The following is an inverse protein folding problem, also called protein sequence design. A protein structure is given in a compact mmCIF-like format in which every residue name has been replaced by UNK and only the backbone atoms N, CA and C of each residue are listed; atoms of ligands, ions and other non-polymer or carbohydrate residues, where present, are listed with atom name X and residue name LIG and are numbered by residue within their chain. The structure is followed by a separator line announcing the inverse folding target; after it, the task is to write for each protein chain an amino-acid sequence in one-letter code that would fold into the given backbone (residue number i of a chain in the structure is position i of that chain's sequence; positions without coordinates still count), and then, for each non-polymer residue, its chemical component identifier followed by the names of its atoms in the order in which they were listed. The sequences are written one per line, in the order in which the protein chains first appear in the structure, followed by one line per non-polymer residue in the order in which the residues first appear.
data_IF_543268020892
#
_entry.id   IF_543268020892
#
_cell.length_a   1.000
_cell.length_b   1.000
_cell.length_c   1.000
_cell.angle_alpha   90.00
_cell.angle_beta   90.00
_cell.angle_gamma   90.00
#
_symmetry.space_group_name_H-M   'P 1'
#
loop_
_entity.id
_entity.type
_entity.pdbx_description
1 polymer ?
#
# COMPACT_ATOMS: atom_id res chain seq x y z
N UNK A 1 18.20 2.23 -21.51
CA UNK A 1 17.52 1.08 -20.41
C UNK A 1 16.30 1.79 -20.19
N UNK A 2 14.91 1.83 -20.49
CA UNK A 2 14.27 2.46 -19.76
C UNK A 2 13.39 1.95 -18.91
N UNK A 3 13.29 1.41 -17.64
CA UNK A 3 12.63 1.04 -16.83
C UNK A 3 11.05 1.43 -16.44
N UNK A 4 10.31 2.36 -17.47
CA UNK A 4 9.12 3.03 -17.61
C UNK A 4 8.06 2.12 -18.10
N UNK A 5 7.29 1.71 -16.76
CA UNK A 5 6.33 0.89 -16.93
C UNK A 5 5.34 1.83 -17.16
N UNK A 6 4.72 1.17 -18.26
CA UNK A 6 3.86 1.76 -19.47
C UNK A 6 2.55 2.50 -18.22
N UNK A 7 1.47 3.20 -18.42
CA UNK A 7 0.26 3.30 -17.57
C UNK A 7 -0.69 2.47 -17.71
N UNK A 8 -0.44 1.74 -18.52
CA UNK A 8 -1.56 0.97 -18.33
C UNK A 8 -1.38 -0.81 -17.54
N UNK A 9 0.03 -0.82 -17.68
CA UNK A 9 0.99 -2.06 -16.49
C UNK A 9 0.33 -1.25 -14.98
N UNK A 10 1.02 -0.26 -15.11
CA UNK A 10 0.45 0.26 -13.35
C UNK A 10 -0.58 0.44 -13.07
N UNK A 11 -1.88 0.89 -14.36
CA UNK A 11 -3.17 0.30 -13.48
C UNK A 11 -3.56 -0.82 -13.72
N UNK A 12 -3.55 -1.82 -14.17
CA UNK A 12 -3.22 -3.47 -14.20
C UNK A 12 -2.79 -4.23 -13.31
N UNK A 13 -1.44 -3.37 -12.74
CA UNK A 13 -1.36 -3.63 -11.61
C UNK A 13 -1.60 -3.11 -10.18
N UNK A 14 -1.95 -2.14 -10.12
CA UNK A 14 -2.69 -1.37 -9.28
C UNK A 14 -4.16 -2.75 -8.99
N UNK A 15 -5.62 -2.78 -10.18
CA UNK A 15 -6.45 -3.14 -10.05
C UNK A 15 -6.21 -4.65 -9.61
N UNK A 16 -5.24 -5.29 -10.28
CA UNK A 16 -4.71 -6.24 -9.41
C UNK A 16 -4.75 -6.84 -7.92
N UNK A 17 -4.14 -5.86 -7.35
CA UNK A 17 -3.48 -5.36 -6.25
C UNK A 17 -4.48 -5.56 -5.08
N UNK A 18 -5.43 -4.29 -5.67
CA UNK A 18 -7.38 -4.11 -5.18
C UNK A 18 -8.11 -4.96 -5.41
N UNK A 19 -8.11 -6.41 -6.22
CA UNK A 19 -8.96 -7.07 -6.15
C UNK A 19 -8.64 -8.17 -5.54
N UNK A 20 -7.33 -8.46 -5.68
CA UNK A 20 -6.73 -9.71 -4.36
C UNK A 20 -6.47 -9.18 -3.14
N UNK A 21 -6.75 -7.84 -2.34
CA UNK A 21 -6.45 -7.50 -1.17
C UNK A 21 -7.89 -7.42 -0.97
N UNK A 22 -9.15 -6.96 -1.58
CA UNK A 22 -10.62 -7.12 -1.45
C UNK A 22 -10.80 -8.58 -1.20
N UNK A 23 -10.20 -9.50 -1.83
CA UNK A 23 -10.56 -10.69 -1.92
C UNK A 23 -9.74 -11.38 -0.59
N UNK A 24 -8.81 -11.37 0.13
CA UNK A 24 -8.73 -11.87 1.13
C UNK A 24 -9.16 -10.92 2.43
N UNK A 25 -9.03 -9.39 2.43
CA UNK A 25 -9.60 -8.92 3.44
C UNK A 25 -10.71 -9.06 3.90
N UNK A 26 -11.67 -9.03 3.01
CA UNK A 26 -13.38 -9.21 3.26
C UNK A 26 -13.15 -10.64 4.08
N UNK A 27 -13.53 -11.93 3.22
CA UNK A 27 -13.47 -13.21 4.05
C UNK A 27 -12.79 -12.56 5.54
N UNK A 28 -11.71 -12.25 5.82
CA UNK A 28 -11.24 -12.22 6.90
C UNK A 28 -12.07 -11.33 7.93
N UNK A 29 -12.19 -10.37 7.50
CA UNK A 29 -13.35 -9.08 8.14
C UNK A 29 -14.42 -9.22 8.30
N UNK A 30 -15.11 -10.31 7.79
CA UNK A 30 -16.28 -10.94 8.04
C UNK A 30 -16.46 -11.27 9.33
N UNK A 31 -15.58 -12.41 9.25
CA UNK A 31 -15.05 -13.66 9.95
C UNK A 31 -14.19 -13.01 11.87
N UNK A 32 -13.45 -11.73 11.51
CA UNK A 32 -12.92 -11.64 12.81
C UNK A 32 -13.69 -10.13 13.52
N UNK A 33 -14.91 -9.27 12.52
CA UNK A 33 -15.69 -8.43 13.19
C UNK A 33 -16.96 -8.04 12.53
N UNK A 34 -17.52 -9.69 12.81
CA UNK A 34 -18.80 -10.04 12.41
C UNK A 34 -19.70 -8.67 11.89
N UNK A 35 -19.24 -8.53 10.81
CA UNK A 35 -19.42 -7.16 9.86
C UNK A 35 -19.88 -7.22 8.47
N UNK A 36 -21.02 -6.40 8.07
CA UNK A 36 -21.23 -7.03 6.50
C UNK A 36 -19.83 -6.81 5.49
N UNK A 37 -19.94 -7.72 4.19
CA UNK A 37 -19.09 -7.37 3.58
C UNK A 37 -19.17 -6.34 2.79
N UNK A 38 -19.81 -4.85 2.77
CA UNK A 38 -19.60 -4.22 2.06
C UNK A 38 -18.97 -3.17 3.45
N UNK A 39 -19.40 -3.24 4.41
CA UNK A 39 -18.90 -2.02 5.43
C UNK A 39 -17.45 -2.20 5.76
N UNK A 40 -16.53 -3.80 5.37
CA UNK A 40 -15.26 -3.82 5.24
C UNK A 40 -14.36 -3.76 4.35
N UNK A 41 -15.02 -3.68 2.68
CA UNK A 41 -14.54 -3.42 1.47
C UNK A 41 -14.79 -1.60 1.20
N UNK A 42 -15.76 -0.84 1.72
CA UNK A 42 -15.78 0.10 2.22
C UNK A 42 -14.64 0.58 3.11
N UNK A 43 -14.64 0.28 4.10
CA UNK A 43 -13.54 0.88 4.92
C UNK A 43 -11.88 0.75 4.39
N UNK A 44 -11.74 -0.60 3.57
CA UNK A 44 -10.62 -0.65 2.77
C UNK A 44 -10.16 0.61 2.20
N UNK A 45 -11.12 0.70 0.79
CA UNK A 45 -10.97 2.00 0.34
C UNK A 45 -10.66 3.18 0.85
N UNK A 46 -11.75 3.38 2.03
CA UNK A 46 -11.68 4.36 2.88
C UNK A 46 -9.92 4.70 3.19
N UNK A 47 -9.62 3.43 4.15
CA UNK A 47 -8.11 3.58 4.44
C UNK A 47 -7.36 4.27 3.23
N UNK A 48 -7.29 3.08 1.81
CA UNK A 48 -6.66 3.33 1.22
C UNK A 48 -6.16 5.12 0.48
N UNK A 49 -7.46 5.47 0.48
CA UNK A 49 -7.46 7.22 0.03
C UNK A 49 -6.80 8.42 0.90
N UNK A 50 -6.98 7.73 2.42
CA UNK A 50 -6.45 8.27 3.91
C UNK A 50 -5.11 8.23 3.31
N UNK A 51 -4.51 6.79 3.19
CA UNK A 51 -3.16 7.00 3.21
C UNK A 51 -2.67 7.50 1.91
N UNK A 52 -3.22 7.43 1.01
CA UNK A 52 -2.45 8.23 -0.30
C UNK A 52 -2.47 9.49 0.13
N UNK A 53 -3.72 10.22 0.51
CA UNK A 53 -4.08 11.64 1.02
C UNK A 53 -2.36 11.93 1.84
N UNK A 54 -2.77 11.29 2.98
CA UNK A 54 -1.01 11.26 3.91
C UNK A 54 -0.14 11.09 3.51
N UNK A 55 0.50 10.50 2.95
CA UNK A 55 1.50 9.80 1.62
C UNK A 55 1.83 11.40 1.11
N UNK A 56 1.27 11.79 0.24
CA UNK A 56 1.33 12.80 -0.76
C UNK A 56 1.21 14.13 0.12
N UNK A 57 0.45 14.44 1.49
CA UNK A 57 0.60 15.46 2.33
C UNK A 57 1.74 15.55 3.09
N UNK A 58 2.81 14.47 3.50
CA UNK A 58 3.50 14.17 4.35
C UNK A 58 4.85 14.15 3.42
N UNK A 59 5.05 13.51 2.47
CA UNK A 59 5.81 13.79 1.52
C UNK A 59 6.54 15.19 1.35
N UNK A 60 5.07 16.27 0.90
CA UNK A 60 4.90 17.29 0.68
C UNK A 60 5.43 17.86 1.81
N UNK A 61 5.42 18.12 3.39
CA UNK A 61 5.43 18.63 4.04
C UNK A 61 7.07 18.45 4.61
N UNK A 62 7.11 17.48 4.35
CA UNK A 62 8.43 17.02 4.94
C UNK A 62 9.78 17.40 3.74
N UNK A 63 9.58 17.64 2.52
CA UNK A 63 10.04 18.23 1.36
C UNK A 63 10.75 19.76 1.66
N UNK A 64 9.47 20.52 2.13
CA UNK A 64 9.43 21.70 2.44
C UNK A 64 10.11 21.98 3.73
N UNK A 65 9.80 20.93 4.72
CA UNK A 65 11.10 21.25 6.05
C UNK A 65 12.18 20.92 5.52
N UNK A 66 12.75 20.11 4.77
CA UNK A 66 14.16 19.79 4.26
C UNK A 66 14.88 21.11 3.90
N UNK A 67 13.77 21.30 2.48
CA UNK A 67 14.24 22.56 1.67
C UNK A 67 14.41 23.82 2.76
N UNK A 68 13.75 24.02 4.11
CA UNK A 68 13.83 25.03 5.08
C UNK A 68 14.90 25.03 5.73
N UNK A 69 14.64 23.67 6.20
CA UNK A 69 15.99 22.91 7.69
C UNK A 69 17.56 23.10 7.10
N UNK A 70 18.05 22.62 5.97
CA UNK A 70 18.80 22.05 5.06
C UNK A 70 19.13 21.03 5.57
N UNK A 71 18.53 20.02 6.49
CA UNK A 71 19.52 18.70 6.72
C UNK A 71 19.89 18.07 5.91
N UNK A 72 20.91 16.94 6.04
CA UNK A 72 21.20 16.14 5.09
C UNK A 72 20.46 14.85 5.29
N UNK A 73 19.64 13.93 4.23
CA UNK A 73 19.39 12.72 4.36
C UNK A 73 20.22 11.53 5.20
N UNK A 74 20.37 11.59 6.36
CA UNK A 74 21.23 11.00 6.99
C UNK A 74 20.56 9.61 7.68
N UNK A 75 20.55 8.64 8.41
CA UNK A 75 20.03 7.72 8.57
C UNK A 75 19.14 7.59 9.67
N UNK A 76 19.82 8.67 10.43
CA UNK A 76 18.11 9.18 11.41
C UNK A 76 17.65 9.83 10.63
N UNK A 77 17.65 10.68 10.14
CA UNK A 77 16.19 11.48 9.18
C UNK A 77 15.36 10.88 8.42
N UNK A 78 15.74 9.54 8.13
CA UNK A 78 15.11 8.60 7.48
C UNK A 78 14.43 7.66 8.31
N UNK A 79 14.83 7.60 9.32
CA UNK A 79 13.99 6.73 10.59
C UNK A 79 13.06 7.91 11.68
N UNK A 80 13.47 8.76 11.72
CA UNK A 80 12.76 9.92 12.14
C UNK A 80 11.69 10.54 11.39
N UNK A 81 12.08 10.36 9.79
CA UNK A 81 11.55 10.20 9.08
C UNK A 81 9.97 9.46 9.20
N UNK A 82 10.36 8.26 8.57
CA UNK A 82 9.11 6.83 9.04
C UNK A 82 8.79 7.01 9.74
N UNK A 83 8.96 7.13 11.45
CA UNK A 83 8.22 6.89 12.60
C UNK A 83 7.24 7.91 12.69
N UNK A 84 7.40 9.52 12.50
CA UNK A 84 6.60 10.47 12.33
C UNK A 84 5.79 9.77 11.45
N UNK A 85 5.95 9.06 10.23
CA UNK A 85 5.11 9.11 8.54
C UNK A 85 3.52 7.91 9.57
N UNK A 86 4.16 7.21 10.19
CA UNK A 86 3.64 5.87 10.88
C UNK A 86 2.68 6.21 11.79
N UNK A 87 3.42 7.02 12.70
CA UNK A 87 2.39 7.82 13.47
C UNK A 87 1.50 8.68 13.60
N UNK A 88 1.69 9.54 12.35
CA UNK A 88 0.73 9.94 11.59
C UNK A 88 0.06 9.49 11.02
N UNK A 89 -0.31 8.46 10.20
CA UNK A 89 -1.06 8.08 9.76
C UNK A 89 -1.89 6.81 10.46
N UNK A 90 -1.59 6.41 11.52
CA UNK A 90 -2.02 5.59 12.93
C UNK A 90 -2.96 6.42 13.40
N UNK A 91 -2.72 8.20 13.93
CA UNK A 91 -3.53 9.05 14.46
C UNK A 91 -4.80 9.55 13.24
N UNK A 92 -4.61 8.94 11.94
CA UNK A 92 -5.48 9.11 10.78
C UNK A 92 -6.54 7.98 11.09
N UNK A 93 -5.91 6.41 10.49
CA UNK A 93 -6.79 5.77 10.01
C UNK A 93 -7.53 5.19 11.75
N UNK A 94 -6.77 4.98 12.77
CA UNK A 94 -7.68 4.43 14.03
C UNK A 94 -9.06 4.81 14.16
N UNK A 95 -8.91 6.20 14.59
CA UNK A 95 -10.18 6.77 14.73
C UNK A 95 -11.15 6.88 13.48
N UNK A 96 -10.92 6.71 12.42
CA UNK A 96 -11.60 6.69 11.18
C UNK A 96 -12.21 5.21 11.14
N UNK A 97 -11.34 3.88 11.13
CA UNK A 97 -12.06 2.85 11.82
C UNK A 97 -13.04 2.80 12.78
N UNK A 98 -12.62 3.11 13.88
CA UNK A 98 -13.48 3.16 15.06
C UNK A 98 -14.61 3.96 14.68
N UNK A 99 -14.48 4.99 14.34
CA UNK A 99 -15.68 5.29 14.14
C UNK A 99 -16.58 4.57 13.07
N UNK A 100 -16.20 4.25 11.98
CA UNK A 100 -16.85 3.56 11.14
C UNK A 100 -17.12 1.87 11.15
N UNK A 101 -16.52 1.52 11.93
CA UNK A 101 -16.92 0.43 12.34
C UNK A 101 -18.27 -0.14 14.29
N UNK A 102 -17.81 1.47 14.52
CA UNK A 102 -18.28 1.40 16.01
C UNK A 102 -17.98 0.93 17.27
N UNK A 103 -16.42 0.29 17.30
CA UNK A 103 -15.74 -0.73 17.58
C UNK A 103 -14.76 0.73 18.80
N UNK A 104 -14.39 0.67 19.71
CA UNK A 104 -13.24 1.51 20.61
C UNK A 104 -11.88 1.54 20.11
N UNK A 105 -11.56 2.48 20.42
CA UNK A 105 -10.11 3.24 19.83
C UNK A 105 -9.26 1.75 19.38
N UNK A 106 -9.06 1.38 21.17
CA UNK A 106 -8.30 0.13 21.25
C UNK A 106 -8.37 -0.69 20.62
N UNK A 107 -9.47 -1.14 20.14
CA UNK A 107 -9.65 -2.24 19.18
C UNK A 107 -9.55 -1.86 17.95
N UNK A 108 -10.13 -0.71 17.60
CA UNK A 108 -9.20 -0.19 16.19
C UNK A 108 -7.83 -0.49 16.25
N UNK A 109 -7.00 0.44 17.29
CA UNK A 109 -5.63 0.25 17.08
C UNK A 109 -4.72 -1.16 17.08
N UNK A 110 -5.32 -2.17 17.74
CA UNK A 110 -5.11 -3.44 17.13
C UNK A 110 -5.72 -4.59 16.00
N UNK A 111 -6.69 -3.64 15.65
CA UNK A 111 -7.27 -3.81 13.95
C UNK A 111 -6.37 -3.47 13.14
N UNK A 112 -5.83 -2.34 13.54
CA UNK A 112 -4.89 -1.50 12.52
C UNK A 112 -3.46 -2.11 11.98
N UNK A 113 -2.77 -2.02 13.54
CA UNK A 113 -1.89 -3.47 13.51
C UNK A 113 -1.69 -4.65 12.99
N UNK A 114 -2.61 -5.35 13.26
CA UNK A 114 -3.37 -6.69 12.53
C UNK A 114 -3.07 -6.71 10.40
N UNK A 115 -4.05 -5.50 10.24
CA UNK A 115 -4.04 -4.88 8.88
C UNK A 115 -2.50 -4.72 8.34
N UNK A 116 -1.62 -4.11 9.12
CA UNK A 116 -0.04 -3.73 8.65
C UNK A 116 0.15 -4.44 8.89
N UNK A 117 0.41 -5.47 9.50
CA UNK A 117 1.50 -6.91 9.92
C UNK A 117 0.38 -7.66 8.72
N UNK A 118 -0.88 -7.78 8.34
CA UNK A 118 -1.18 -8.67 7.00
C UNK A 118 -0.66 -8.53 5.63
N UNK A 119 -1.08 -6.93 5.24
CA UNK A 119 -0.27 -5.85 4.33
C UNK A 119 0.76 -5.91 3.90
N UNK A 120 1.48 -5.89 4.78
CA UNK A 120 3.41 -5.56 4.47
C UNK A 120 3.82 -6.78 3.73
N UNK A 121 3.60 -8.56 4.61
CA UNK A 121 3.78 -9.29 3.28
C UNK A 121 2.94 -9.69 2.22
N UNK A 122 1.84 -9.60 2.48
CA UNK A 122 1.02 -9.24 1.16
C UNK A 122 1.38 -9.03 -0.51
N UNK A 123 1.52 -7.58 -0.03
CA UNK A 123 1.82 -6.19 -0.71
C UNK A 123 3.76 -7.04 -1.23
N UNK A 124 4.22 -7.55 -0.41
CA UNK A 124 6.25 -7.99 -0.89
C UNK A 124 5.53 -8.78 -1.36
N UNK A 125 4.98 -10.03 -1.12
CA UNK A 125 4.81 -11.58 -2.19
C UNK A 125 4.00 -11.09 -3.68
N UNK A 126 3.16 -10.11 -3.53
CA UNK A 126 2.14 -9.04 -4.83
C UNK A 126 3.41 -8.69 -5.25
N UNK A 127 4.33 -8.20 -4.98
CA UNK A 127 5.21 -7.46 -6.13
C UNK A 127 6.29 -8.09 -6.67
N UNK A 128 6.54 -9.26 -5.71
CA UNK A 128 7.45 -10.45 -5.99
C UNK A 128 7.42 -10.67 -6.99
N UNK A 129 5.97 -12.01 -6.75
CA UNK A 129 5.57 -12.77 -7.91
C UNK A 129 5.24 -11.80 -9.23
N UNK A 130 4.53 -10.48 -8.94
CA UNK A 130 4.44 -10.08 -10.36
C UNK A 130 5.59 -9.13 -10.65
N UNK A 131 7.23 -8.83 -10.76
CA UNK A 131 8.36 -8.68 -10.82
C UNK A 131 8.59 -9.84 -11.59
N UNK A 132 8.33 -11.41 -11.25
CA UNK A 132 8.79 -12.39 -11.34
C UNK A 132 8.04 -12.81 -12.76
N UNK A 133 7.16 -12.63 -13.25
CA UNK A 133 6.05 -12.91 -13.98
C UNK A 133 6.35 -12.23 -15.08
N UNK A 134 6.50 -10.75 -14.63
CA UNK A 134 6.89 -9.50 -15.85
C UNK A 134 8.16 -10.44 -16.84
N UNK A 135 9.08 -10.48 -16.06
CA UNK A 135 10.51 -11.06 -16.63
C UNK A 135 10.26 -12.31 -17.44
N UNK A 136 9.70 -13.07 -17.02
CA UNK A 136 9.42 -14.51 -17.14
C UNK A 136 8.64 -13.63 -19.26
N UNK A 137 7.72 -12.74 -19.24
CA UNK A 137 7.01 -12.97 -20.35
C UNK A 137 7.64 -11.79 -21.00
N UNK A 138 8.71 -10.93 -20.34
CA UNK A 138 9.38 -10.29 -21.59
C UNK A 138 10.63 -10.81 -21.81
N UNK A 139 11.21 -12.01 -21.04
CA UNK A 139 12.11 -12.81 -21.80
C UNK A 139 11.69 -14.02 -22.78
N UNK A 140 10.43 -14.11 -22.59
CA UNK A 140 9.67 -15.11 -23.63
C UNK A 140 9.44 -13.94 -24.98
N UNK A 141 9.20 -12.62 -25.00
CA UNK A 141 8.95 -12.05 -25.81
C UNK A 141 10.48 -11.81 -26.30
N UNK A 142 11.21 -11.17 -25.99
CA UNK A 142 12.96 -11.32 -26.73
C UNK A 142 13.33 -12.31 -27.36
N UNK A 143 12.95 -13.71 -26.50
CA UNK A 143 13.60 -15.12 -27.44
C UNK A 143 12.31 -15.23 -28.79
N UNK A 144 11.16 -14.81 -28.56
CA UNK A 144 10.37 -15.46 -29.98
C UNK A 144 10.83 -14.26 -30.97
N UNK A 145 11.07 -12.76 -30.80
CA UNK A 145 11.96 -11.85 -31.68
C UNK A 145 13.05 -11.82 -32.46
N UNK A 146 13.97 -12.41 -31.62
CA UNK A 146 15.54 -13.37 -31.81
C UNK A 146 15.50 -14.74 -32.88
N UNK A 147 14.51 -15.42 -32.92
CA UNK A 147 14.29 -16.50 -33.32
C UNK A 147 13.57 -16.20 -34.91
N UNK A 148 12.80 -14.83 -35.23
CA UNK A 148 12.16 -14.57 -36.00
C UNK A 148 13.12 -13.57 -37.19
N UNK A 149 14.07 -12.82 -36.40
CA UNK A 149 14.67 -11.86 -36.93
C UNK A 149 16.07 -12.89 -37.62
N UNK A 150 15.71 -14.22 -37.52
CA UNK A 150 17.24 -15.07 -37.85
C UNK A 150 16.24 -16.58 -38.45
#
# INVERSE_FOLDING_TARGET
MSLQKSAKERFFHALCFEVLAIAICTPLGVWLLNQSLAQIGMLTVMISLVAMGWNMLFNALFDRAQLRMGFQRTMVARAVHAVLFEIGLLLAIVPLAAWWLGIGLWEAFWLDIGIALFFMPYTFVFNWSYDHIRAAVVARRAGKKRLADA
#
